data_IF_454434616768
#
_entry.id   IF_454434616768
#
_cell.length_a   1.000
_cell.length_b   1.000
_cell.length_c   1.000
_cell.angle_alpha   90.00
_cell.angle_beta   90.00
_cell.angle_gamma   90.00
#
_symmetry.space_group_name_H-M   'P 1'
#
loop_
_entity.id
_entity.type
_entity.pdbx_description
1 polymer ?
#
# COMPACT_ATOMS: atom_id res chain seq x y z
N UNK A 1 4.37 11.25 8.48
CA UNK A 1 4.05 11.07 6.56
C UNK A 1 5.29 12.03 6.02
N UNK A 2 6.37 11.23 5.16
CA UNK A 2 7.14 11.81 4.49
C UNK A 2 6.23 12.76 3.04
N UNK A 3 6.76 13.58 2.51
CA UNK A 3 6.06 13.68 1.15
C UNK A 3 5.90 13.23 0.17
N UNK A 4 4.53 12.47 0.10
CA UNK A 4 4.47 11.28 -1.30
C UNK A 4 4.21 12.18 -2.93
N UNK A 5 5.21 11.31 -3.06
CA UNK A 5 5.50 12.09 -4.35
C UNK A 5 4.41 12.67 -5.39
N UNK A 6 4.41 13.82 -6.12
CA UNK A 6 3.27 14.50 -6.27
C UNK A 6 2.28 13.43 -7.65
N UNK A 7 2.83 12.61 -8.28
CA UNK A 7 2.77 12.05 -9.01
C UNK A 7 1.45 10.90 -8.12
N UNK A 8 2.05 10.42 -7.13
CA UNK A 8 1.00 9.27 -6.04
C UNK A 8 0.01 10.33 -5.71
N UNK A 9 -0.56 11.21 -5.80
CA UNK A 9 -1.41 12.25 -4.77
C UNK A 9 -3.02 11.87 -5.05
N UNK A 10 -3.17 11.17 -6.56
CA UNK A 10 -4.45 10.42 -6.81
C UNK A 10 -4.99 9.28 -5.78
N UNK A 11 -4.03 8.65 -4.95
CA UNK A 11 -3.91 7.65 -4.41
C UNK A 11 -3.43 7.80 -3.06
N UNK A 12 -3.55 8.93 -2.49
CA UNK A 12 -3.92 9.38 -0.76
C UNK A 12 -5.19 9.08 -0.51
N UNK A 13 -6.49 8.72 -1.31
CA UNK A 13 -8.39 9.06 -0.50
C UNK A 13 -7.68 7.20 -0.16
N UNK A 14 -7.18 6.11 -1.09
CA UNK A 14 -7.05 4.80 -0.94
C UNK A 14 -6.35 4.40 0.55
N UNK A 15 -4.92 5.24 0.59
CA UNK A 15 -4.04 5.08 1.79
C UNK A 15 -4.71 5.62 2.92
N UNK A 16 -5.56 6.36 2.82
CA UNK A 16 -6.35 6.90 4.06
C UNK A 16 -7.69 5.95 4.22
N UNK A 17 -8.35 5.31 3.58
CA UNK A 17 -9.53 4.02 3.58
C UNK A 17 -8.34 2.88 3.99
N UNK A 18 -7.62 2.73 3.76
CA UNK A 18 -6.50 1.63 4.16
C UNK A 18 -5.86 1.60 5.67
N UNK A 19 -5.78 2.66 6.04
CA UNK A 19 -5.51 3.62 7.79
C UNK A 19 -6.59 3.34 8.50
N UNK A 20 -7.74 3.38 8.07
CA UNK A 20 -8.77 3.68 8.65
C UNK A 20 -9.42 2.26 9.03
N UNK A 21 -9.12 1.33 7.77
CA UNK A 21 -9.89 0.11 8.17
C UNK A 21 -8.79 -1.08 8.94
N UNK A 22 -7.65 -0.59 9.19
CA UNK A 22 -6.36 -0.95 9.80
C UNK A 22 -6.93 -2.13 11.04
N UNK A 23 -7.49 -1.67 11.79
CA UNK A 23 -8.31 -2.01 13.09
C UNK A 23 -9.67 -2.80 12.73
N UNK A 24 -9.78 -2.90 11.69
CA UNK A 24 -11.66 -2.99 11.47
C UNK A 24 -11.57 -4.16 10.42
N UNK A 25 -11.33 -4.06 9.45
CA UNK A 25 -11.19 -4.82 8.07
C UNK A 25 -10.07 -4.87 7.61
N UNK A 26 -9.29 -6.11 7.95
CA UNK A 26 -7.43 -6.22 7.28
C UNK A 26 -7.66 -7.33 5.57
N UNK A 27 -9.19 -7.82 5.23
CA UNK A 27 -9.29 -7.76 4.05
C UNK A 27 -9.26 -6.04 3.14
N UNK A 28 -10.16 -5.19 3.68
CA UNK A 28 -10.33 -3.90 3.01
C UNK A 28 -9.15 -3.08 3.16
N UNK A 29 -8.40 -3.04 4.17
CA UNK A 29 -7.00 -2.58 4.22
C UNK A 29 -6.08 -2.87 3.57
N UNK A 30 -5.98 -4.18 3.11
CA UNK A 30 -5.00 -5.69 2.18
C UNK A 30 -5.19 -4.74 0.56
N UNK A 31 -6.56 -4.87 0.42
CA UNK A 31 -7.24 -4.40 -1.02
C UNK A 31 -6.90 -3.24 -1.26
N UNK A 32 -7.18 -2.45 -0.77
CA UNK A 32 -6.24 -1.30 -0.56
C UNK A 32 -5.33 -0.38 -0.90
N UNK A 33 -4.41 -0.98 0.20
CA UNK A 33 -2.65 -0.89 -0.19
C UNK A 33 -2.33 -1.60 -1.38
N UNK A 34 -2.94 -3.10 -1.90
CA UNK A 34 -2.52 -3.45 -3.12
C UNK A 34 -3.03 -2.91 -4.41
N UNK A 35 -4.02 -2.01 -4.40
CA UNK A 35 -4.20 -1.43 -5.61
C UNK A 35 -3.81 0.20 -5.47
N UNK A 36 -3.41 0.69 -4.03
CA UNK A 36 -1.82 1.96 -4.30
C UNK A 36 -0.59 1.21 -5.00
N UNK A 37 -0.26 -0.01 -4.25
CA UNK A 37 1.34 -0.64 -5.16
C UNK A 37 1.03 -0.97 -6.46
N UNK A 38 -0.16 -1.41 -6.87
CA UNK A 38 -0.25 -1.51 -8.44
C UNK A 38 -0.22 -0.14 -9.13
N UNK A 39 -0.83 0.86 -8.83
CA UNK A 39 -0.71 2.13 -9.19
C UNK A 39 0.19 2.67 -9.45
N UNK A 40 0.86 2.96 -8.40
CA UNK A 40 2.40 3.22 -7.90
C UNK A 40 3.41 2.40 -9.27
N UNK A 41 2.97 1.16 -8.65
CA UNK A 41 3.85 0.89 -10.32
C UNK A 41 3.50 1.05 -11.38
N UNK A 42 2.39 1.31 -11.72
CA UNK A 42 1.72 1.73 -13.41
C UNK A 42 2.41 3.84 -13.90
N UNK A 43 2.38 4.10 -13.02
CA UNK A 43 2.69 5.62 -12.96
C UNK A 43 4.13 5.71 -13.08
N UNK A 44 5.36 5.07 -12.11
CA UNK A 44 6.80 5.09 -12.08
C UNK A 44 7.05 4.23 -11.29
N UNK A 45 7.86 3.24 -12.48
CA UNK A 45 9.10 1.98 -11.87
C UNK A 45 10.13 2.44 -11.89
N UNK A 46 10.75 3.96 -12.05
CA UNK A 46 11.92 4.23 -12.55
C UNK A 46 12.56 5.65 -10.99
N UNK A 47 11.87 5.83 -10.52
CA UNK A 47 12.15 7.07 -9.75
C UNK A 47 12.40 6.40 -8.24
N UNK A 48 13.72 6.60 -7.79
CA UNK A 48 14.26 6.06 -6.69
C UNK A 48 13.00 6.29 -5.87
N UNK A 49 12.59 7.31 -5.27
CA UNK A 49 11.31 7.99 -4.16
C UNK A 49 10.14 6.85 -4.34
N UNK A 50 9.43 6.22 -5.91
CA UNK A 50 8.59 5.70 -6.36
C UNK A 50 9.02 4.00 -5.86
N UNK A 51 10.19 3.42 -6.13
CA UNK A 51 10.47 2.26 -5.98
C UNK A 51 11.00 2.34 -4.11
N UNK A 52 11.31 3.21 -3.63
CA UNK A 52 11.86 3.07 -2.41
C UNK A 52 9.83 2.89 -1.66
N UNK A 53 8.88 3.31 -2.15
CA UNK A 53 7.44 3.62 -1.48
C UNK A 53 7.10 2.19 -2.03
N UNK A 54 7.34 1.70 -3.17
CA UNK A 54 6.47 0.23 -3.50
C UNK A 54 6.76 -1.17 -2.83
N UNK A 55 8.42 -0.91 -2.84
CA UNK A 55 9.02 -1.97 -1.67
C UNK A 55 8.52 -1.90 -0.59
N UNK A 56 8.50 -0.49 0.23
CA UNK A 56 8.06 -0.56 1.72
C UNK A 56 6.44 -0.71 1.66
N UNK A 57 5.28 -1.10 0.64
CA UNK A 57 3.79 -1.33 0.53
C UNK A 57 4.21 -2.78 0.44
N UNK A 58 5.09 -3.43 -0.34
CA UNK A 58 4.73 -4.69 -0.77
C UNK A 58 5.43 -5.44 0.41
N UNK A 59 6.27 -4.89 1.24
CA UNK A 59 6.98 -5.67 2.54
C UNK A 59 5.75 -5.70 3.40
N UNK A 60 4.89 -4.50 3.57
CA UNK A 60 3.83 -4.34 4.51
C UNK A 60 2.88 -5.64 3.56
N UNK A 61 2.47 -5.84 3.13
CA UNK A 61 1.36 -6.73 2.42
C UNK A 61 1.55 -8.06 2.69
N UNK A 62 2.90 -8.53 2.62
CA UNK A 62 3.62 -9.50 2.92
C UNK A 62 3.71 -9.80 4.68
N UNK A 63 3.83 -8.69 5.22
CA UNK A 63 3.45 -9.00 6.94
C UNK A 63 1.76 -8.99 7.00
N UNK A 64 0.84 -8.34 6.31
CA UNK A 64 -0.32 -8.34 6.86
C UNK A 64 -0.70 -10.28 5.98
N UNK A 65 -0.57 -10.61 4.92
CA UNK A 65 -0.52 -11.85 4.57
C UNK A 65 -0.24 -12.43 5.73
N UNK A 66 1.04 -12.61 6.34
CA UNK A 66 1.56 -13.70 7.51
C UNK A 66 0.73 -13.61 8.77
N UNK A 67 0.67 -12.31 9.10
CA UNK A 67 -0.22 -12.33 10.00
C UNK A 67 -1.33 -12.50 10.37
N UNK A 68 -2.06 -12.89 8.91
CA UNK A 68 -3.72 -12.89 8.87
C UNK A 68 -3.71 -15.02 8.44
N UNK A 69 -2.31 -15.68 8.32
CA UNK A 69 -2.44 -16.81 7.60
C UNK A 69 -3.56 -17.54 8.54
N UNK A 70 -4.23 -18.16 8.21
CA UNK A 70 -4.98 -19.25 8.47
C UNK A 70 -4.49 -20.76 8.46
N UNK A 71 -3.75 -20.99 9.38
CA UNK A 71 -3.07 -22.57 9.27
C UNK A 71 -4.42 -23.37 9.67
N UNK A 72 -3.81 -24.31 7.78
CA UNK A 72 -4.76 -24.76 7.69
C UNK A 72 -5.08 -26.78 8.42
#
# INVERSE_FOLDING_TARGET
>A
MGRLPDILKSLKPFLKIAEDMSECDVAVEYWCLYYVLREALRLDRSSPECQSFTIYLLSYLNKLENENKVDE
#
